data_IF_035255425641
#
_entry.id   IF_035255425641
#
_cell.length_a   1.000
_cell.length_b   1.000
_cell.length_c   1.000
_cell.angle_alpha   90.00
_cell.angle_beta   90.00
_cell.angle_gamma   90.00
#
_symmetry.space_group_name_H-M   'P 1'
#
loop_
_entity.id
_entity.type
_entity.pdbx_description
1 polymer ?
#
# COMPACT_ATOMS: atom_id res chain seq x y z
N UNK A 1 -7.95 -11.72 -15.35
CA UNK A 1 -7.27 -12.17 -13.99
C UNK A 1 -7.09 -11.01 -12.73
N UNK A 2 -7.65 -11.34 -11.43
CA UNK A 2 -7.45 -10.18 -10.74
C UNK A 2 -6.46 -10.03 -9.80
N UNK A 3 -5.97 -8.42 -10.13
CA UNK A 3 -4.82 -7.75 -9.39
C UNK A 3 -5.05 -8.00 -7.60
N UNK A 4 -3.64 -8.48 -7.19
CA UNK A 4 -3.70 -9.02 -5.69
C UNK A 4 -2.81 -8.65 -4.80
N UNK A 5 -3.22 -8.20 -3.14
CA UNK A 5 -1.69 -7.75 -2.80
C UNK A 5 -0.94 -9.10 -2.71
N UNK A 6 0.65 -8.95 -2.36
CA UNK A 6 1.53 -9.58 -2.56
C UNK A 6 2.71 -9.02 -1.12
N UNK A 7 3.32 -10.29 -0.19
CA UNK A 7 4.23 -9.93 0.53
C UNK A 7 5.45 -9.75 -0.01
N UNK A 8 6.42 -9.04 -0.08
CA UNK A 8 8.12 -9.02 0.20
C UNK A 8 8.67 -9.63 0.76
N UNK A 9 9.54 -10.64 0.35
CA UNK A 9 10.40 -11.81 0.98
C UNK A 9 11.79 -11.51 0.89
N UNK A 10 12.51 -11.52 1.92
CA UNK A 10 13.97 -11.26 2.13
C UNK A 10 14.65 -12.56 1.63
N UNK A 11 14.07 -14.12 2.06
CA UNK A 11 14.61 -15.37 0.86
C UNK A 11 15.15 -15.27 -0.22
N UNK A 12 17.17 -15.78 0.33
CA UNK A 12 17.52 -15.84 -0.76
C UNK A 12 17.06 -16.48 -2.09
N UNK A 13 16.92 -16.16 -3.17
CA UNK A 13 16.43 -16.32 -4.24
C UNK A 13 15.42 -15.72 -5.10
N UNK A 14 14.76 -14.95 -3.54
CA UNK A 14 13.23 -14.85 -3.54
C UNK A 14 13.41 -13.48 -5.66
N UNK A 15 12.02 -13.77 -6.19
CA UNK A 15 12.10 -12.80 -7.03
C UNK A 15 10.15 -12.67 -7.52
N UNK A 16 10.71 -11.26 -7.55
CA UNK A 16 8.65 -10.76 -7.19
C UNK A 16 8.14 -10.98 -8.27
N UNK A 17 8.67 -10.82 -9.47
CA UNK A 17 7.98 -10.88 -11.42
C UNK A 17 7.58 -12.43 -11.10
N UNK A 18 8.50 -13.33 -10.91
CA UNK A 18 7.94 -14.79 -11.19
C UNK A 18 7.45 -15.47 -9.73
N UNK A 19 7.49 -14.58 -8.83
CA UNK A 19 6.15 -15.12 -7.58
C UNK A 19 4.85 -14.47 -7.84
N UNK A 20 4.88 -13.59 -8.56
CA UNK A 20 3.87 -12.56 -9.11
C UNK A 20 3.07 -13.84 -10.33
N UNK A 21 3.91 -13.61 -11.38
CA UNK A 21 3.51 -15.04 -12.53
C UNK A 21 3.17 -15.87 -12.14
N UNK A 22 3.05 -16.24 -11.04
CA UNK A 22 2.87 -17.81 -10.46
C UNK A 22 1.85 -17.35 -9.71
N UNK A 23 1.35 -16.41 -9.79
CA UNK A 23 0.27 -16.11 -8.55
C UNK A 23 -0.68 -15.88 -9.24
N UNK A 24 -1.00 -15.39 -10.44
CA UNK A 24 -1.87 -15.16 -11.53
C UNK A 24 -1.76 -14.69 -12.61
N UNK A 25 -0.44 -14.74 -12.91
CA UNK A 25 -0.10 -14.36 -14.29
C UNK A 25 0.49 -13.09 -14.83
N UNK A 26 -0.22 -11.94 -13.98
CA UNK A 26 0.58 -10.47 -13.80
C UNK A 26 1.56 -10.15 -13.40
N UNK A 27 1.99 -8.97 -13.48
CA UNK A 27 3.30 -8.34 -13.22
C UNK A 27 3.02 -7.47 -12.06
N UNK A 28 4.12 -8.05 -11.25
CA UNK A 28 3.65 -6.94 -9.95
C UNK A 28 4.55 -5.76 -9.53
N UNK A 29 4.25 -4.49 -9.21
CA UNK A 29 4.57 -3.45 -8.83
C UNK A 29 5.28 -3.54 -6.90
N UNK A 30 6.54 -2.93 -6.47
CA UNK A 30 6.61 -2.29 -5.17
C UNK A 30 6.18 -1.24 -5.02
N UNK A 31 5.40 -1.52 -3.96
CA UNK A 31 4.65 0.32 -3.45
C UNK A 31 5.23 0.53 -1.84
N UNK A 32 6.23 -0.05 -1.37
CA UNK A 32 7.30 0.27 -0.17
C UNK A 32 7.62 1.43 -0.08
N UNK A 33 8.17 2.78 0.31
CA UNK A 33 8.98 3.52 1.02
C UNK A 33 10.24 3.05 0.85
N UNK A 34 11.10 4.34 0.56
CA UNK A 34 10.69 6.26 0.24
C UNK A 34 10.03 6.18 -0.91
N UNK A 35 9.26 4.97 -1.91
CA UNK A 35 8.85 5.21 -3.21
C UNK A 35 7.73 5.85 -3.58
N UNK A 36 7.22 6.35 -4.55
CA UNK A 36 6.04 7.04 -4.82
C UNK A 36 5.03 6.53 -3.90
N UNK A 37 4.82 5.05 -4.57
CA UNK A 37 3.22 4.37 -3.62
C UNK A 37 3.41 4.22 -2.16
N UNK A 38 4.05 4.43 -1.43
CA UNK A 38 4.41 4.07 -0.21
C UNK A 38 3.17 4.68 0.57
N UNK A 39 2.99 4.02 1.74
CA UNK A 39 1.98 5.02 2.61
C UNK A 39 2.66 6.03 3.39
N UNK A 40 2.56 7.07 3.50
CA UNK A 40 3.09 8.14 3.60
C UNK A 40 3.13 8.56 5.44
N UNK A 41 2.16 7.52 6.05
CA UNK A 41 1.72 7.40 7.03
C UNK A 41 2.55 6.53 7.56
N UNK A 42 3.50 6.73 8.78
CA UNK A 42 4.05 5.23 9.21
C UNK A 42 3.72 4.85 11.21
N UNK A 43 3.95 3.49 10.71
CA UNK A 43 3.16 2.57 11.97
C UNK A 43 3.60 3.54 13.41
N UNK A 44 5.25 3.85 13.31
CA UNK A 44 5.93 4.40 14.67
C UNK A 44 5.21 5.86 15.04
N UNK A 45 5.13 6.78 14.00
CA UNK A 45 4.35 8.35 14.19
C UNK A 45 3.33 8.48 14.21
N UNK A 46 2.37 7.30 13.53
CA UNK A 46 0.79 7.19 14.10
C UNK A 46 0.30 6.74 16.05
N UNK A 47 1.41 5.58 15.86
CA UNK A 47 1.57 4.84 17.46
C UNK A 47 1.79 6.21 18.43
N UNK A 48 2.60 7.16 18.04
CA UNK A 48 3.37 7.95 18.94
C UNK A 48 1.76 9.38 18.89
N UNK A 49 1.81 9.64 17.68
CA UNK A 49 0.78 10.73 17.62
C UNK A 49 -0.36 10.36 18.05
N UNK A 50 -1.21 8.93 17.86
CA UNK A 50 -2.42 8.95 18.72
C UNK A 50 -2.13 7.78 19.96
N UNK A 51 -1.06 7.87 20.36
CA UNK A 51 -1.16 6.47 21.45
C UNK A 51 -1.32 5.34 21.85
N UNK A 52 -1.06 4.55 20.55
CA UNK A 52 -2.23 2.78 20.18
C UNK A 52 -0.62 2.37 20.16
N UNK A 53 -0.81 1.22 20.11
CA UNK A 53 0.11 -0.05 20.55
C UNK A 53 0.39 -0.47 18.43
N UNK A 54 1.22 -1.15 18.48
CA UNK A 54 1.25 -1.60 16.60
C UNK A 54 0.65 -2.35 15.91
N UNK A 55 -0.16 -2.69 16.43
CA UNK A 55 -1.60 -3.34 15.62
C UNK A 55 -2.60 -2.40 15.46
N UNK A 56 -3.36 -1.53 15.87
CA UNK A 56 -3.91 -0.07 16.30
C UNK A 56 -3.01 0.82 15.50
N UNK A 57 -2.21 1.10 15.46
CA UNK A 57 -1.11 1.71 15.03
C UNK A 57 -1.49 1.62 13.36
N UNK A 58 -1.13 0.09 13.10
CA UNK A 58 -1.36 -0.46 11.94
C UNK A 58 -2.33 0.25 10.99
N UNK A 59 -3.45 -0.25 12.09
CA UNK A 59 -4.65 -0.27 10.87
C UNK A 59 -4.53 1.11 11.24
N UNK A 60 -5.00 2.32 11.73
CA UNK A 60 -4.42 3.33 12.03
C UNK A 60 -4.21 4.59 10.52
N UNK A 61 -3.01 3.72 10.78
CA UNK A 61 -1.99 4.47 9.43
C UNK A 61 -2.37 3.63 8.24
N UNK A 62 -2.92 2.87 7.43
CA UNK A 62 -4.13 2.69 6.95
C UNK A 62 -5.02 3.47 6.20
N UNK A 63 -5.84 3.39 7.36
CA UNK A 63 -7.19 3.98 7.36
C UNK A 63 -6.58 5.79 6.62
N UNK A 64 -5.79 6.24 7.36
CA UNK A 64 -4.92 7.69 7.20
C UNK A 64 -4.49 7.82 5.73
N UNK A 65 -3.93 6.79 4.91
CA UNK A 65 -3.90 6.30 3.97
C UNK A 65 -4.98 6.77 3.13
N UNK A 66 -5.73 6.05 3.11
CA UNK A 66 -6.91 6.02 2.75
C UNK A 66 -7.49 6.99 2.40
N UNK A 67 -8.11 7.28 3.27
CA UNK A 67 -8.27 9.18 3.36
C UNK A 67 -8.07 10.24 2.36
N UNK A 68 -6.20 9.77 2.75
CA UNK A 68 -5.28 10.31 1.54
C UNK A 68 -5.45 10.56 0.43
N UNK A 69 -5.47 9.07 -0.29
CA UNK A 69 -5.56 9.15 -1.32
C UNK A 69 -7.26 8.98 -1.75
N UNK A 70 -7.98 9.52 -1.21
CA UNK A 70 -9.47 9.75 -1.67
C UNK A 70 -9.51 11.26 -1.38
N UNK A 71 -8.50 11.83 -1.25
CA UNK A 71 -9.10 13.09 -0.77
C UNK A 71 -9.63 13.51 0.44
N UNK A 72 -10.62 12.74 1.48
CA UNK A 72 -11.07 13.13 2.20
C UNK A 72 -10.51 13.18 3.82
N UNK A 73 -8.73 12.96 3.76
CA UNK A 73 -8.33 13.40 4.95
C UNK A 73 -8.17 14.58 5.39
N UNK A 74 -8.12 14.79 6.74
CA UNK A 74 -7.50 16.41 7.41
C UNK A 74 -6.97 16.98 6.78
N UNK A 75 -6.77 17.88 6.16
CA UNK A 75 -5.90 18.89 5.70
C UNK A 75 -4.75 19.50 6.66
N UNK A 76 -5.36 19.39 7.95
CA UNK A 76 -4.01 19.56 9.13
C UNK A 76 -2.84 18.10 9.34
N UNK A 77 -2.96 16.81 8.91
CA UNK A 77 -2.88 15.50 8.45
C UNK A 77 -2.03 15.48 7.44
N UNK A 78 -1.80 15.79 6.78
CA UNK A 78 -1.67 15.70 4.91
C UNK A 78 -0.28 16.04 4.96
N UNK A 79 0.53 14.94 4.46
CA UNK A 79 1.70 14.38 4.13
C UNK A 79 2.03 15.69 2.72
N UNK A 80 0.79 15.99 2.18
CA UNK A 80 1.47 16.47 0.72
C UNK A 80 -0.03 15.97 -0.04
N UNK A 81 0.17 16.90 -1.33
CA UNK A 81 -1.30 16.55 -2.18
C UNK A 81 -0.73 15.08 -2.35
N UNK A 82 -2.01 14.42 -2.69
CA UNK A 82 -2.12 12.64 -3.03
C UNK A 82 -2.06 12.41 -4.35
N UNK A 83 -1.45 11.15 -5.31
CA UNK A 83 -1.39 11.35 -6.44
C UNK A 83 -2.80 11.05 -6.76
N UNK A 84 -3.16 11.58 -8.42
CA UNK A 84 -4.57 11.46 -8.62
C UNK A 84 -5.10 10.11 -8.93
N UNK A 85 -6.41 9.81 -9.12
CA UNK A 85 -6.92 8.20 -9.16
C UNK A 85 -6.27 7.65 -10.75
N UNK A 86 -6.33 8.60 -11.36
CA UNK A 86 -5.90 8.91 -13.45
C UNK A 86 -4.52 8.29 -13.33
N UNK A 87 -4.16 9.34 -12.61
CA UNK A 87 -2.28 8.64 -12.43
C UNK A 87 -2.20 6.88 -11.37
N UNK A 88 -3.01 6.91 -10.40
CA UNK A 88 -2.90 5.41 -10.02
C UNK A 88 -3.42 4.33 -10.45
N UNK A 89 -4.34 4.67 -11.48
CA UNK A 89 -4.95 3.62 -12.05
C UNK A 89 -4.05 3.61 -13.63
N UNK A 90 -3.61 4.19 -13.72
CA UNK A 90 -1.96 4.69 -15.51
C UNK A 90 -1.05 3.48 -14.52
N UNK A 91 -0.60 3.43 -13.78
CA UNK A 91 0.19 3.45 -13.01
C UNK A 91 0.56 1.30 -12.37
N UNK A 92 -0.89 1.41 -11.41
CA UNK A 92 -0.43 0.73 -10.75
C UNK A 92 -1.87 -0.45 -11.39
N UNK A 93 -2.92 -0.19 -12.35
CA UNK A 93 -3.59 -0.87 -12.75
C UNK A 93 -3.51 -2.03 -13.28
N UNK A 94 -3.65 -3.41 -13.00
CA UNK A 94 -3.67 -4.37 -13.68
C UNK A 94 -2.06 -5.24 -12.95
N UNK A 95 -1.65 -5.05 -12.01
CA UNK A 95 -0.61 -5.31 -11.66
C UNK A 95 -1.16 -5.58 -9.85
N UNK A 96 -0.06 -7.25 -10.01
CA UNK A 96 -0.32 -7.27 -8.39
C UNK A 96 1.06 -6.52 -7.47
N UNK A 97 0.38 -5.97 -6.08
CA UNK A 97 0.58 -5.04 -5.51
C UNK A 97 1.62 -5.51 -4.02
N UNK A 98 2.87 -4.89 -3.87
CA UNK A 98 3.97 -5.95 -2.96
C UNK A 98 4.45 -4.87 -2.27
N UNK A 99 4.01 -5.03 -0.97
CA UNK A 99 5.02 -4.54 0.62
C UNK A 99 5.35 -5.38 1.06
N UNK A 100 5.91 -4.97 2.42
CA UNK A 100 6.58 -5.76 3.14
C UNK A 100 5.38 -6.13 4.55
N UNK A 101 4.59 -5.76 4.81
CA UNK A 101 3.15 -5.97 5.63
C UNK A 101 2.85 -7.41 5.51
N UNK A 102 2.74 -8.27 6.66
CA UNK A 102 2.11 -9.61 7.01
C UNK A 102 1.11 -9.92 6.40
N UNK A 103 0.82 -11.03 5.85
CA UNK A 103 -0.21 -11.37 5.34
C UNK A 103 -1.63 -11.50 6.11
N UNK A 104 -2.74 -11.11 6.09
CA UNK A 104 -3.92 -11.08 6.94
C UNK A 104 -4.00 -9.84 8.01
N UNK A 105 -2.72 -9.00 8.33
CA UNK A 105 -2.64 -7.42 8.73
C UNK A 105 -2.70 -6.46 7.64
N UNK A 106 -3.51 -5.05 8.19
CA UNK A 106 -4.01 -4.06 7.54
C UNK A 106 -2.91 -3.39 6.44
N UNK A 107 -3.08 -3.55 4.99
CA UNK A 107 -1.82 -2.61 4.31
C UNK A 107 -2.14 -1.68 3.40
N UNK A 108 -1.87 -0.70 2.82
CA UNK A 108 -1.96 0.57 2.10
C UNK A 108 -1.92 -0.50 0.66
N UNK A 109 -1.09 -1.43 0.33
CA UNK A 109 -1.92 -2.35 -1.40
C UNK A 109 -2.95 -2.44 -0.90
N UNK A 110 -3.86 -2.66 -0.11
CA UNK A 110 -5.45 -3.23 -0.17
C UNK A 110 -5.54 -1.76 -0.95
N UNK A 111 -6.06 -0.78 0.08
CA UNK A 111 -6.11 0.79 -0.63
C UNK A 111 -5.77 1.07 -2.37
N UNK A 112 -4.74 1.04 -2.16
CA UNK A 112 -4.42 1.18 -4.00
C UNK A 112 -4.78 0.32 -4.55
N UNK A 113 -5.04 -1.13 -4.49
CA UNK A 113 -6.14 -2.37 -5.53
C UNK A 113 -7.15 -2.04 -5.47
N UNK A 114 -7.64 -1.55 -4.46
CA UNK A 114 -9.04 -0.88 -4.99
C UNK A 114 -9.30 0.67 -5.45
N UNK A 115 -8.19 1.39 -5.68
CA UNK A 115 -8.40 2.63 -6.28
C UNK A 115 -7.69 2.77 -7.51
N UNK A 116 -7.32 1.38 -7.75
CA UNK A 116 -6.50 1.09 -9.01
C UNK A 116 -7.24 0.25 -9.85
N UNK A 117 -8.26 -0.51 -9.43
CA UNK A 117 -8.97 -1.23 -10.32
C UNK A 117 -10.30 -0.96 -10.15
N UNK A 118 -10.88 0.08 -9.74
CA UNK A 118 -12.11 0.86 -9.16
C UNK A 118 -12.77 2.00 -10.10
#
# INVERSE_FOLDING_TARGET
MKPRRMQLSRQAGFNLQAASQALNGLPAKRITRPGKWGNPFTIEATAATYGLDADAAQAKAVDLCGQWLRGTLDPQLSPGAPPSRAEIRAELGGHNLACWCRPGTPCHADVLLEVANG
#
